data_IF_239154654868
#
_entry.id   IF_239154654868
#
_cell.length_a   1.000
_cell.length_b   1.000
_cell.length_c   1.000
_cell.angle_alpha   90.00
_cell.angle_beta   90.00
_cell.angle_gamma   90.00
#
_symmetry.space_group_name_H-M   'P 1'
#
loop_
_entity.id
_entity.type
_entity.pdbx_description
1 polymer ?
#
# COMPACT_ATOMS: atom_id res chain seq x y z
N UNK A 1 18.78 7.19 -2.76
CA UNK A 1 17.87 6.64 -1.58
C UNK A 1 16.21 6.07 -2.19
N UNK A 2 15.80 4.74 -2.57
CA UNK A 2 14.34 5.13 -2.97
C UNK A 2 13.63 5.57 -1.66
N UNK A 3 13.03 6.02 -2.48
CA UNK A 3 11.05 6.21 -1.35
C UNK A 3 10.15 5.47 -2.28
N UNK A 4 9.50 4.35 -2.26
CA UNK A 4 8.28 3.84 -2.35
C UNK A 4 6.63 4.16 -1.79
N UNK A 5 6.05 4.51 -2.72
CA UNK A 5 4.54 5.23 -2.11
C UNK A 5 3.63 4.22 -2.49
N UNK A 6 2.84 3.93 -1.65
CA UNK A 6 1.89 2.50 -1.81
C UNK A 6 0.13 3.38 -0.97
N UNK A 7 -0.42 3.53 -2.18
CA UNK A 7 -1.64 4.18 -1.47
C UNK A 7 -2.63 2.82 -1.88
N UNK A 8 -3.62 2.32 -0.61
CA UNK A 8 -4.52 0.89 -0.83
C UNK A 8 -5.53 1.40 0.32
N UNK A 9 -6.27 0.75 0.18
CA UNK A 9 -7.59 1.04 0.73
C UNK A 9 -7.54 0.48 2.21
N UNK A 10 -7.91 1.38 3.05
CA UNK A 10 -7.89 0.51 4.77
C UNK A 10 -8.24 -0.36 4.75
N UNK A 11 -8.15 -1.25 6.31
CA UNK A 11 -8.56 -2.00 6.56
C UNK A 11 -8.04 -3.30 6.57
N UNK A 12 -6.88 -3.15 5.39
CA UNK A 12 -5.48 -4.75 5.33
C UNK A 12 -4.96 -4.67 6.75
N UNK A 13 -4.59 -4.04 7.63
CA UNK A 13 -4.26 -4.44 8.78
C UNK A 13 -2.61 -4.37 9.00
N UNK A 14 -2.24 -4.54 10.15
CA UNK A 14 -0.70 -3.90 10.47
C UNK A 14 0.57 -4.91 9.92
N UNK A 15 -0.45 -6.11 10.37
CA UNK A 15 0.70 -7.32 9.78
C UNK A 15 1.01 -7.50 8.54
N UNK A 16 0.08 -7.11 7.55
CA UNK A 16 -0.05 -7.57 6.16
C UNK A 16 0.95 -6.04 5.30
N UNK A 17 0.84 -4.71 6.33
CA UNK A 17 1.14 -3.78 6.10
C UNK A 17 3.13 -4.08 6.11
N UNK A 18 3.12 -4.68 7.27
CA UNK A 18 4.70 -5.33 7.13
C UNK A 18 5.30 -6.26 6.23
N UNK A 19 4.58 -7.07 6.61
CA UNK A 19 4.89 -8.37 5.02
C UNK A 19 4.78 -7.27 3.93
N UNK A 20 4.43 -6.55 3.60
CA UNK A 20 4.60 -5.55 2.05
C UNK A 20 5.67 -4.48 1.99
N UNK A 21 6.26 -4.42 3.86
CA UNK A 21 7.19 -3.46 3.60
C UNK A 21 8.51 -4.06 3.89
N UNK A 22 8.49 -5.50 4.07
CA UNK A 22 9.32 -6.40 4.39
C UNK A 22 10.48 -6.70 2.86
N UNK A 23 8.80 -6.80 1.86
CA UNK A 23 8.98 -7.77 0.62
C UNK A 23 9.31 -6.75 -0.29
N UNK A 24 8.88 -5.24 -0.51
CA UNK A 24 9.25 -4.75 -1.22
C UNK A 24 10.94 -3.69 -1.14
N UNK A 25 10.89 -4.10 0.38
CA UNK A 25 12.67 -3.43 1.02
C UNK A 25 13.46 -4.43 0.14
N UNK A 26 13.23 -6.02 0.17
CA UNK A 26 13.22 -6.92 -0.14
C UNK A 26 13.79 -7.32 -1.83
N UNK A 27 12.89 -6.65 -2.85
CA UNK A 27 12.67 -6.65 -4.24
C UNK A 27 13.82 -5.63 -4.47
N UNK A 28 14.13 -4.12 -3.45
CA UNK A 28 15.24 -3.21 -4.06
C UNK A 28 16.30 -3.84 -3.82
N UNK A 29 16.56 -4.50 -2.60
CA UNK A 29 17.44 -5.11 -1.86
C UNK A 29 18.12 -5.77 -3.12
N UNK A 30 17.69 -6.35 -3.73
CA UNK A 30 18.11 -7.50 -4.47
C UNK A 30 18.86 -6.91 -5.97
N UNK A 31 18.30 -5.54 -5.66
CA UNK A 31 19.18 -5.11 -7.29
C UNK A 31 20.45 -4.20 -6.68
N UNK A 32 20.47 -4.46 -5.53
CA UNK A 32 22.03 -3.88 -4.41
C UNK A 32 21.99 -2.78 -4.10
N UNK A 33 20.71 -2.17 -3.79
CA UNK A 33 20.22 -1.08 -2.61
C UNK A 33 20.66 -1.22 -1.39
N UNK A 34 21.08 -1.31 -0.52
CA UNK A 34 21.51 -1.57 0.80
C UNK A 34 20.07 -1.08 1.61
N UNK A 35 19.58 -2.49 2.25
CA UNK A 35 18.06 -2.29 2.99
C UNK A 35 17.82 -0.99 3.72
N UNK A 36 19.03 -0.67 3.99
CA UNK A 36 18.88 1.03 5.21
C UNK A 36 18.57 1.88 4.68
N UNK A 37 18.48 1.90 3.32
CA UNK A 37 18.45 3.21 2.61
C UNK A 37 17.18 3.24 2.09
N UNK A 38 16.58 2.19 2.11
CA UNK A 38 15.04 2.10 1.11
C UNK A 38 14.02 2.36 2.11
N UNK A 39 13.13 3.60 2.08
CA UNK A 39 12.14 4.36 2.72
C UNK A 39 10.96 3.60 2.16
N UNK A 40 9.82 3.17 2.78
CA UNK A 40 8.53 3.00 2.24
C UNK A 40 7.30 3.48 3.07
N UNK A 41 6.52 3.91 2.02
CA UNK A 41 5.54 4.70 2.92
C UNK A 41 4.06 4.17 2.46
N UNK A 42 3.40 3.54 3.25
CA UNK A 42 2.04 3.05 2.90
C UNK A 42 0.51 3.69 3.36
N UNK A 43 0.31 4.50 2.55
CA UNK A 43 -1.10 5.27 2.82
C UNK A 43 -2.52 3.87 2.68
N UNK A 44 -2.67 4.73 3.94
CA UNK A 44 -4.34 3.44 3.83
C UNK A 44 -5.18 4.56 3.85
N UNK A 45 -6.33 4.39 2.99
CA UNK A 45 -7.32 5.42 2.17
C UNK A 45 -8.56 4.65 2.30
N UNK A 46 -9.58 5.21 3.13
CA UNK A 46 -10.60 5.35 3.24
C UNK A 46 -11.62 4.87 2.04
N UNK A 47 -12.38 4.04 1.33
CA UNK A 47 -12.94 3.86 0.02
C UNK A 47 -14.08 5.36 -0.20
N UNK A 48 -14.26 6.12 1.27
CA UNK A 48 -14.97 6.80 1.42
C UNK A 48 -14.42 8.29 0.01
N UNK A 49 -13.09 8.03 0.34
CA UNK A 49 -11.69 9.29 -0.45
C UNK A 49 -11.15 8.60 -1.50
N UNK A 50 -11.13 7.69 -2.10
CA UNK A 50 -10.78 7.07 -3.22
C UNK A 50 -12.08 7.68 -4.38
N UNK A 51 -11.71 8.02 -5.55
CA UNK A 51 -12.48 8.34 -6.42
C UNK A 51 -12.12 7.00 -7.44
N UNK A 52 -13.32 6.79 -8.41
CA UNK A 52 -13.25 6.17 -9.41
C UNK A 52 -14.20 6.11 -10.90
N UNK A 53 -13.71 7.17 -11.80
CA UNK A 53 -14.60 7.52 -12.76
C UNK A 53 -15.62 8.21 -12.06
N UNK A 54 -14.96 9.53 -11.25
CA UNK A 54 -16.17 10.43 -10.67
C UNK A 54 -16.78 10.12 -9.39
N UNK A 55 -17.36 8.93 -9.18
CA UNK A 55 -17.31 8.20 -7.97
C UNK A 55 -16.53 7.97 -7.17
N UNK A 56 -17.15 7.77 -5.56
CA UNK A 56 -16.48 7.09 -4.17
C UNK A 56 -16.33 5.77 -4.81
N UNK A 57 -15.23 4.89 -4.44
CA UNK A 57 -15.22 3.54 -4.25
C UNK A 57 -15.81 2.59 -3.34
N UNK A 58 -16.30 3.07 -2.21
CA UNK A 58 -17.00 3.11 -1.13
C UNK A 58 -18.62 2.65 -2.04
N UNK A 59 -19.23 3.46 -2.74
CA UNK A 59 -20.25 3.24 -3.37
C UNK A 59 -19.79 2.10 -5.17
N UNK A 60 -18.78 2.91 -5.37
CA UNK A 60 -18.71 2.18 -6.80
C UNK A 60 -18.11 0.38 -7.09
N UNK A 61 -17.48 0.87 -6.27
CA UNK A 61 -16.46 -0.96 -5.48
C UNK A 61 -17.09 -1.17 -4.08
N UNK A 62 -17.97 -1.01 -3.78
CA UNK A 62 -18.65 -1.30 -2.79
C UNK A 62 -18.54 -2.98 -2.29
N UNK A 63 -18.62 -3.53 -3.11
CA UNK A 63 -18.50 -4.95 -2.95
C UNK A 63 -17.10 -5.86 -3.11
N UNK A 64 -16.38 -5.13 -3.04
CA UNK A 64 -14.97 -5.59 -3.22
C UNK A 64 -14.53 -4.76 -1.39
N UNK A 65 -13.54 -5.82 -0.64
CA UNK A 65 -12.51 -5.82 0.45
C UNK A 65 -11.18 -5.83 0.68
N UNK A 66 -10.22 -4.72 1.51
CA UNK A 66 -9.33 -5.44 1.46
C UNK A 66 -9.18 -6.70 1.88
N UNK A 67 -7.81 -7.37 1.42
CA UNK A 67 -8.13 -8.77 1.71
C UNK A 67 -7.13 -8.75 3.65
N UNK A 68 -7.67 -9.53 4.48
CA UNK A 68 -7.71 -9.96 5.46
C UNK A 68 -6.71 -10.81 6.35
#
# INVERSE_FOLDING_TARGET
>A
MPIVHVDCWEGIGEEKVKKMIRGITKAIADVGIPAHAVEIVVYEVPKTHWGVGGEPASEKLKDISPPK
#
